data_IF_062178985625
#
_entry.id   IF_062178985625
#
_cell.length_a   1.000
_cell.length_b   1.000
_cell.length_c   1.000
_cell.angle_alpha   90.00
_cell.angle_beta   90.00
_cell.angle_gamma   90.00
#
_symmetry.space_group_name_H-M   'P 1'
#
loop_
_entity.id
_entity.type
_entity.pdbx_description
1 polymer ?
#
# COMPACT_ATOMS: atom_id res chain seq x y z
N UNK A 1 -23.29 8.00 37.29
CA UNK A 1 -23.37 8.61 36.45
C UNK A 1 -22.85 10.71 36.22
N UNK A 2 -21.95 11.32 35.98
CA UNK A 2 -21.51 12.44 36.31
C UNK A 2 -22.02 13.24 35.16
N UNK A 3 -22.61 14.55 34.60
CA UNK A 3 -22.31 15.08 33.54
C UNK A 3 -21.10 14.70 32.55
N UNK A 4 -19.87 15.06 33.25
CA UNK A 4 -18.29 14.78 32.24
C UNK A 4 -18.07 13.24 31.81
N UNK A 5 -18.69 12.42 32.25
CA UNK A 5 -18.46 10.58 31.82
C UNK A 5 -19.92 10.57 30.27
N UNK A 6 -21.19 11.46 30.66
CA UNK A 6 -21.94 11.47 29.56
C UNK A 6 -21.43 11.97 28.55
N UNK A 7 -20.96 13.34 28.85
CA UNK A 7 -20.12 13.50 27.34
C UNK A 7 -19.10 12.71 26.83
N UNK A 8 -18.10 12.15 27.66
CA UNK A 8 -17.09 11.08 27.28
C UNK A 8 -17.87 10.05 26.13
N UNK A 9 -18.83 9.98 26.69
CA UNK A 9 -19.60 8.44 26.56
C UNK A 9 -20.16 8.90 25.42
N UNK A 10 -20.49 9.58 25.11
CA UNK A 10 -21.45 10.47 23.99
C UNK A 10 -20.32 10.72 22.48
N UNK A 11 -18.85 11.22 23.10
CA UNK A 11 -17.45 11.28 22.07
C UNK A 11 -16.99 9.81 21.90
N UNK A 12 -16.66 9.09 22.35
CA UNK A 12 -16.74 7.61 22.05
C UNK A 12 -17.65 6.88 21.00
N UNK A 13 -19.03 6.89 21.32
CA UNK A 13 -20.28 6.69 20.32
C UNK A 13 -19.48 7.49 19.00
N UNK A 14 -19.84 8.72 18.83
CA UNK A 14 -19.34 9.58 17.97
C UNK A 14 -18.34 9.16 17.04
N UNK A 15 -17.62 8.73 17.69
CA UNK A 15 -15.89 8.66 17.15
C UNK A 15 -16.76 7.18 16.47
N UNK A 16 -16.54 6.54 17.79
CA UNK A 16 -17.02 4.97 16.45
C UNK A 16 -17.82 5.07 15.36
N UNK A 17 -18.87 5.57 15.42
CA UNK A 17 -19.65 5.66 14.52
C UNK A 17 -19.02 6.50 13.11
N UNK A 18 -18.32 7.57 13.20
CA UNK A 18 -17.38 8.10 12.25
C UNK A 18 -16.68 7.37 11.43
N UNK A 19 -15.75 6.74 12.43
CA UNK A 19 -15.12 5.62 11.98
C UNK A 19 -15.51 4.21 10.79
N UNK A 20 -17.10 3.96 10.95
CA UNK A 20 -17.85 2.92 10.82
C UNK A 20 -17.80 3.65 9.49
N UNK A 21 -18.02 4.87 9.05
CA UNK A 21 -18.52 6.01 7.84
C UNK A 21 -16.98 5.96 7.21
N UNK A 22 -16.03 6.29 7.36
CA UNK A 22 -14.79 7.03 6.99
C UNK A 22 -13.69 5.82 6.96
N UNK A 23 -13.79 4.66 7.36
CA UNK A 23 -13.02 3.43 7.16
C UNK A 23 -11.64 4.10 7.16
N UNK A 24 -11.41 4.75 7.78
CA UNK A 24 -10.51 5.93 8.05
C UNK A 24 -9.64 5.57 9.61
N UNK A 25 -8.74 4.49 9.67
CA UNK A 25 -8.76 3.75 10.87
C UNK A 25 -7.64 4.73 11.96
N UNK A 26 -7.95 6.54 11.80
CA UNK A 26 -7.77 7.85 13.01
C UNK A 26 -8.28 7.46 13.83
N UNK A 27 -10.12 7.57 13.76
CA UNK A 27 -10.83 8.08 14.85
C UNK A 27 -11.25 6.80 15.92
N UNK A 28 -10.96 5.94 15.83
CA UNK A 28 -10.44 4.73 16.62
C UNK A 28 -9.52 4.89 18.13
N UNK A 29 -8.19 5.63 17.49
CA UNK A 29 -7.58 6.25 18.59
C UNK A 29 -7.94 7.24 19.71
N UNK A 30 -8.42 7.92 19.52
CA UNK A 30 -9.45 9.09 19.97
C UNK A 30 -10.20 8.21 20.66
N UNK A 31 -11.39 7.46 20.18
CA UNK A 31 -12.55 6.52 21.08
C UNK A 31 -11.81 6.05 22.16
N UNK A 32 -10.15 5.71 21.81
CA UNK A 32 -9.67 4.96 23.50
C UNK A 32 -8.40 6.41 24.35
N UNK A 33 -8.54 7.63 23.46
CA UNK A 33 -7.77 8.47 24.71
C UNK A 33 -9.96 8.98 25.03
N UNK A 34 -10.34 9.13 24.53
CA UNK A 34 -12.11 9.54 25.28
C UNK A 34 -12.45 8.31 26.24
N UNK A 35 -12.16 6.89 26.10
CA UNK A 35 -12.26 6.20 27.05
C UNK A 35 -11.39 6.13 28.50
N UNK A 36 -9.97 6.32 28.26
CA UNK A 36 -9.58 7.05 29.48
C UNK A 36 -9.83 7.94 29.98
N UNK A 37 -10.14 9.36 29.05
CA UNK A 37 -10.39 10.38 30.10
C UNK A 37 -12.07 9.90 31.08
N UNK A 38 -13.04 9.33 30.53
CA UNK A 38 -13.99 8.77 31.12
C UNK A 38 -13.60 8.10 32.30
N UNK A 39 -12.56 6.83 32.35
CA UNK A 39 -12.43 6.61 33.32
C UNK A 39 -11.72 7.32 34.41
N UNK A 40 -11.08 8.37 33.89
CA UNK A 40 -10.76 9.84 35.09
C UNK A 40 -11.31 10.46 35.29
N UNK A 41 -12.54 10.88 35.16
CA UNK A 41 -14.26 11.38 35.66
C UNK A 41 -15.55 10.23 35.83
N UNK A 42 -15.23 9.40 36.18
CA UNK A 42 -15.82 8.15 36.93
C UNK A 42 -14.81 8.28 37.99
N UNK A 43 -13.39 8.58 38.51
CA UNK A 43 -12.82 8.88 39.84
C UNK A 43 -12.86 10.06 40.53
N UNK A 44 -13.75 11.02 39.81
CA UNK A 44 -14.04 12.65 40.07
C UNK A 44 -13.23 13.34 39.79
N UNK A 45 -11.68 13.01 39.00
CA UNK A 45 -11.05 13.53 38.31
C UNK A 45 -10.88 15.51 37.81
N UNK A 46 -10.51 16.39 38.28
CA UNK A 46 -10.66 17.37 37.34
C UNK A 46 -10.72 17.67 35.76
N UNK A 47 -11.08 18.45 35.35
CA UNK A 47 -11.31 18.33 33.83
C UNK A 47 -10.37 18.68 32.75
N UNK A 48 -9.39 19.51 33.46
CA UNK A 48 -8.01 19.43 32.68
C UNK A 48 -7.06 18.06 32.72
N UNK A 49 -7.22 17.49 33.88
CA UNK A 49 -6.66 15.92 33.76
C UNK A 49 -7.60 15.38 33.09
N UNK A 50 -8.80 15.03 32.90
CA UNK A 50 -9.36 14.18 31.76
C UNK A 50 -9.07 14.97 30.05
N UNK A 51 -8.79 16.16 29.95
CA UNK A 51 -8.48 16.79 28.71
C UNK A 51 -6.79 16.44 28.64
N UNK A 52 -5.77 16.26 29.55
CA UNK A 52 -4.23 15.84 29.37
C UNK A 52 -4.38 14.88 29.04
N UNK A 53 -4.78 13.58 30.08
CA UNK A 53 -5.08 12.13 29.56
C UNK A 53 -5.74 12.01 28.30
N UNK A 54 -6.83 11.95 27.77
CA UNK A 54 -7.31 12.48 26.57
C UNK A 54 -6.46 12.34 25.39
N UNK A 55 -5.57 13.66 25.62
CA UNK A 55 -4.54 13.83 24.83
C UNK A 55 -3.65 13.31 24.37
N UNK A 56 -2.73 12.82 25.86
CA UNK A 56 -1.32 12.27 25.64
C UNK A 56 -2.14 10.74 25.57
N UNK A 57 -3.05 10.36 25.54
CA UNK A 57 -3.47 8.47 25.41
C UNK A 57 -3.75 8.38 23.81
N UNK A 58 -4.72 9.58 23.23
CA UNK A 58 -4.78 9.74 22.18
C UNK A 58 -3.44 10.30 21.24
N UNK A 59 -2.81 10.49 21.29
CA UNK A 59 -1.12 11.10 20.87
C UNK A 59 -0.51 9.67 21.09
N UNK A 60 -0.16 9.16 22.19
CA UNK A 60 0.63 7.92 22.20
C UNK A 60 -0.01 6.76 21.06
N UNK A 61 -1.16 6.51 21.14
CA UNK A 61 -2.16 5.80 20.30
C UNK A 61 -1.76 6.17 18.74
N UNK A 62 -1.86 6.98 18.32
CA UNK A 62 -1.84 7.46 16.63
C UNK A 62 0.12 7.35 16.55
N UNK A 63 0.40 7.52 17.67
CA UNK A 63 1.96 7.74 17.35
C UNK A 63 2.61 6.31 17.30
N UNK A 64 2.27 5.10 18.12
CA UNK A 64 2.36 4.08 17.84
C UNK A 64 2.14 3.11 16.66
N UNK A 65 0.71 3.36 16.42
CA UNK A 65 0.21 2.86 15.32
C UNK A 65 0.25 3.40 13.87
N UNK A 66 0.71 4.43 13.69
CA UNK A 66 1.11 5.45 12.58
C UNK A 66 2.28 4.32 11.95
N UNK A 67 3.15 3.94 12.61
CA UNK A 67 4.04 3.24 12.10
C UNK A 67 3.47 1.96 11.57
N UNK A 68 2.76 1.14 12.11
CA UNK A 68 2.11 0.21 12.64
C UNK A 68 1.34 0.04 10.93
N UNK A 69 0.09 0.87 11.08
CA UNK A 69 -0.91 1.01 10.04
C UNK A 69 -0.07 1.13 9.01
N UNK A 70 0.74 1.93 8.88
CA UNK A 70 1.79 1.81 7.58
C UNK A 70 2.73 0.73 6.96
N UNK A 71 2.82 -0.31 8.11
CA UNK A 71 3.42 -1.58 7.75
C UNK A 71 2.25 -2.30 7.20
N UNK A 72 1.82 -2.27 7.79
CA UNK A 72 0.31 -3.93 7.75
C UNK A 72 -1.08 -3.16 7.32
N UNK A 73 -1.20 -1.87 6.95
CA UNK A 73 -2.31 -1.81 6.21
C UNK A 73 -2.09 -1.17 5.29
N UNK A 74 -0.82 -0.48 4.71
CA UNK A 74 -0.32 0.34 3.82
C UNK A 74 0.34 -0.70 3.02
N UNK A 75 0.28 -1.89 3.43
CA UNK A 75 0.41 -3.30 2.88
C UNK A 75 -0.76 -3.58 1.55
N UNK A 76 -0.93 -2.91 1.33
CA UNK A 76 -1.67 -2.60 -0.21
C UNK A 76 -0.08 -2.56 -0.92
N UNK A 77 1.06 -3.63 -0.72
CA UNK A 77 1.83 -3.95 -1.78
C UNK A 77 1.57 -3.34 -3.22
N UNK A 78 2.82 -2.17 -3.27
CA UNK A 78 2.94 -2.06 -4.87
C UNK A 78 2.68 -3.13 -5.80
N UNK A 79 1.82 -2.98 -6.58
CA UNK A 79 1.81 -3.99 -7.98
C UNK A 79 2.78 -4.86 -8.27
N UNK A 80 3.61 -5.62 -7.25
CA UNK A 80 4.87 -6.48 -7.65
C UNK A 80 4.74 -8.25 -7.56
N UNK A 81 3.25 -8.64 -6.92
CA UNK A 81 2.98 -10.07 -6.73
C UNK A 81 3.46 -10.67 -8.17
N UNK A 82 2.51 -9.94 -8.86
CA UNK A 82 2.49 -10.22 -10.25
C UNK A 82 3.94 -9.96 -11.44
N UNK A 83 4.08 -8.92 -11.30
CA UNK A 83 5.15 -8.41 -12.45
C UNK A 83 6.61 -8.87 -11.97
N UNK A 84 6.90 -8.93 -10.33
CA UNK A 84 7.96 -9.60 -10.52
C UNK A 84 8.20 -11.32 -11.07
N UNK A 85 7.03 -11.78 -10.63
CA UNK A 85 7.16 -13.33 -11.02
C UNK A 85 7.31 -13.66 -12.74
N UNK A 86 6.95 -12.37 -13.50
CA UNK A 86 7.85 -12.13 -15.06
C UNK A 86 9.37 -12.23 -15.45
N UNK A 87 10.01 -11.56 -14.12
CA UNK A 87 11.15 -11.15 -13.80
C UNK A 87 11.72 -12.36 -14.12
N UNK A 88 12.87 -12.83 -15.50
CA UNK A 88 13.67 -14.07 -15.44
C UNK A 88 12.31 -15.22 -16.53
N UNK A 89 11.42 -14.87 -16.65
CA UNK A 89 10.36 -15.81 -17.68
C UNK A 89 10.98 -15.53 -19.22
N UNK A 90 10.56 -17.16 -19.61
CA UNK A 90 10.87 -16.37 -21.14
C UNK A 90 9.60 -15.69 -21.86
N UNK A 91 9.62 -15.07 -22.93
CA UNK A 91 8.73 -14.31 -23.43
C UNK A 91 8.68 -14.55 -24.94
N UNK A 92 8.05 -14.62 -25.24
CA UNK A 92 7.28 -14.64 -27.09
C UNK A 92 7.21 -13.15 -27.69
N UNK A 93 7.92 -12.61 -28.96
CA UNK A 93 8.09 -11.62 -29.01
C UNK A 93 7.08 -11.86 -30.31
N UNK A 94 5.57 -10.82 -30.04
CA UNK A 94 4.39 -10.74 -30.63
C UNK A 94 5.03 -9.76 -31.83
N UNK A 95 5.35 -8.46 -31.31
CA UNK A 95 5.64 -7.21 -32.30
C UNK A 95 7.12 -7.07 -32.39
N UNK A 96 7.58 -6.93 -33.35
CA UNK A 96 9.46 -6.77 -33.52
C UNK A 96 9.79 -5.62 -32.13
N UNK A 97 10.41 -5.79 -32.25
CA UNK A 97 11.60 -4.93 -30.73
C UNK A 97 12.40 -4.00 -31.38
N UNK A 98 12.01 -2.74 -31.74
CA UNK A 98 13.19 -1.60 -32.08
C UNK A 98 12.98 -0.44 -31.34
N UNK A 99 14.05 -0.09 -30.54
CA UNK A 99 14.13 0.77 -29.57
C UNK A 99 14.68 2.03 -30.06
N UNK A 100 14.61 2.51 -31.73
CA UNK A 100 15.11 3.34 -32.03
C UNK A 100 13.57 3.94 -32.87
N UNK A 101 12.54 3.11 -33.03
CA UNK A 101 10.97 2.89 -33.32
C UNK A 101 10.46 3.30 -32.18
N UNK A 102 10.71 2.82 -31.42
CA UNK A 102 9.92 2.66 -30.20
C UNK A 102 8.61 1.25 -30.06
N UNK A 103 8.71 0.67 -30.83
CA UNK A 103 8.18 -0.61 -30.79
C UNK A 103 8.52 -1.79 -30.25
N UNK A 104 7.50 -2.75 -29.78
CA UNK A 104 7.98 -3.79 -29.45
C UNK A 104 6.77 -4.43 -28.49
N UNK A 105 6.47 -5.65 -28.46
CA UNK A 105 5.80 -6.28 -27.89
C UNK A 105 5.94 -7.74 -27.44
N UNK A 106 5.68 -8.42 -26.47
CA UNK A 106 6.28 -9.60 -25.74
C UNK A 106 5.00 -10.35 -25.29
N UNK A 107 4.53 -11.90 -25.42
CA UNK A 107 3.32 -12.35 -24.92
C UNK A 107 4.22 -13.02 -23.63
N UNK A 108 3.57 -12.71 -22.28
CA UNK A 108 4.30 -13.37 -21.15
C UNK A 108 3.40 -14.42 -20.27
N UNK A 109 3.12 -15.18 -20.45
CA UNK A 109 2.03 -16.46 -19.67
C UNK A 109 0.33 -16.08 -20.10
N UNK A 110 0.57 -15.83 -21.85
CA UNK A 110 -1.09 -15.43 -22.33
C UNK A 110 -1.14 -13.69 -22.21
N UNK A 111 -0.89 -12.97 -21.93
CA UNK A 111 -0.65 -11.12 -21.61
C UNK A 111 0.18 -11.02 -22.48
N UNK A 112 -0.07 -9.73 -23.23
CA UNK A 112 1.00 -8.73 -24.01
C UNK A 112 1.31 -7.64 -23.47
N UNK A 113 2.91 -7.66 -23.13
CA UNK A 113 3.63 -6.72 -22.90
C UNK A 113 4.41 -5.73 -23.62
N UNK A 114 4.65 -4.56 -23.47
CA UNK A 114 5.33 -3.68 -24.10
C UNK A 114 6.41 -4.17 -23.74
N UNK A 115 7.68 -3.98 -25.03
CA UNK A 115 8.78 -4.56 -24.50
C UNK A 115 9.99 -3.52 -25.32
N UNK A 116 11.06 -3.55 -24.55
CA UNK A 116 12.19 -2.98 -25.22
C UNK A 116 13.26 -3.83 -25.16
N UNK A 117 13.91 -3.64 -25.90
CA UNK A 117 15.66 -4.72 -26.28
C UNK A 117 16.73 -3.98 -24.64
N UNK A 118 17.19 -4.91 -24.23
CA UNK A 118 17.99 -4.07 -23.65
C UNK A 118 19.75 -3.83 -24.06
N UNK A 119 19.74 -4.47 -25.08
CA UNK A 119 20.74 -4.57 -26.26
C UNK A 119 20.03 -3.46 -27.76
N UNK A 120 20.64 -2.70 -28.36
CA UNK A 120 20.39 -1.80 -29.11
C UNK A 120 19.85 -2.59 -30.45
N UNK A 121 20.21 -3.48 -30.66
CA UNK A 121 20.07 -4.70 -31.58
C UNK A 121 18.48 -4.88 -31.57
N UNK A 122 17.42 -4.97 -32.93
CA UNK A 122 16.06 -5.29 -32.43
C UNK A 122 15.92 -6.32 -32.84
N UNK A 123 14.69 -6.84 -32.20
CA UNK A 123 14.62 -8.32 -32.30
C UNK A 123 13.72 -8.80 -33.05
N UNK A 124 13.49 -9.67 -33.69
CA UNK A 124 12.32 -10.32 -34.76
C UNK A 124 11.10 -11.02 -33.72
N UNK A 125 10.02 -10.44 -34.75
CA UNK A 125 8.71 -11.60 -34.17
C UNK A 125 8.59 -12.86 -34.02
N UNK A 126 8.13 -13.45 -33.28
CA UNK A 126 8.27 -14.81 -33.15
C UNK A 126 9.66 -15.59 -32.14
N UNK A 127 10.65 -14.54 -31.98
CA UNK A 127 11.85 -14.96 -31.30
C UNK A 127 11.48 -15.06 -29.77
N UNK A 128 12.42 -15.73 -28.91
CA UNK A 128 12.12 -16.15 -27.54
C UNK A 128 13.64 -15.34 -26.92
N UNK A 129 12.51 -14.06 -25.82
CA UNK A 129 13.48 -13.47 -25.07
C UNK A 129 13.22 -13.68 -23.88
N UNK A 130 14.29 -13.45 -22.45
CA UNK A 130 14.39 -13.55 -21.47
C UNK A 130 13.69 -11.59 -20.90
N UNK A 131 12.79 -11.98 -19.60
CA UNK A 131 12.37 -10.84 -19.22
C UNK A 131 13.57 -9.84 -17.83
N UNK A 132 14.25 -9.27 -17.96
CA UNK A 132 15.55 -8.62 -17.06
C UNK A 132 14.88 -8.08 -15.88
N UNK A 133 14.12 -6.96 -16.53
CA UNK A 133 13.63 -6.07 -15.46
C UNK A 133 12.21 -5.74 -15.87
N UNK A 134 11.93 -4.82 -15.31
CA UNK A 134 10.27 -4.07 -15.78
C UNK A 134 10.78 -2.21 -15.33
N UNK A 135 10.92 -1.69 -16.21
CA UNK A 135 10.54 -0.20 -16.47
C UNK A 135 9.34 0.43 -16.45
N UNK A 136 8.68 1.04 -15.77
CA UNK A 136 7.51 1.01 -15.46
C UNK A 136 6.42 0.56 -15.99
N UNK A 137 5.57 0.49 -17.20
CA UNK A 137 4.38 -0.48 -17.87
C UNK A 137 5.03 -0.98 -18.80
N UNK A 138 6.61 -1.01 -19.20
CA UNK A 138 7.37 -1.54 -19.95
C UNK A 138 8.38 -2.87 -19.31
N UNK A 139 8.49 -3.87 -20.39
CA UNK A 139 9.52 -4.85 -19.87
C UNK A 139 10.89 -5.08 -20.71
N UNK A 140 11.84 -5.03 -19.72
CA UNK A 140 13.06 -4.81 -20.80
C UNK A 140 13.72 -6.38 -20.77
N UNK A 141 13.94 -6.75 -22.22
CA UNK A 141 14.15 -8.02 -22.34
C UNK A 141 15.33 -7.97 -23.18
N UNK A 142 16.25 -9.41 -23.08
CA UNK A 142 17.41 -9.69 -24.00
C UNK A 142 17.07 -11.23 -24.52
N UNK A 143 18.00 -11.42 -25.57
CA UNK A 143 17.65 -12.48 -26.68
C UNK A 143 18.28 -13.50 -25.70
N UNK A 144 17.53 -14.83 -25.52
CA UNK A 144 18.25 -16.06 -25.18
C UNK A 144 18.94 -16.52 -26.13
N UNK A 145 20.23 -16.10 -26.40
CA UNK A 145 20.83 -16.69 -27.19
C UNK A 145 21.27 -18.22 -26.61
N UNK A 146 20.78 -19.20 -27.29
CA UNK A 146 21.09 -20.84 -27.16
C UNK A 146 22.57 -20.97 -27.29
N UNK A 147 23.20 -20.74 -26.16
CA UNK A 147 24.36 -20.75 -25.88
C UNK A 147 24.60 -22.68 -26.73
N UNK A 148 25.44 -22.63 -27.53
CA UNK A 148 26.02 -23.86 -27.96
C UNK A 148 26.69 -24.79 -27.43
#
# INVERSE_FOLDING_TARGET
>A
MNLFSIIWLGLVILLGFLEALTVTLTSIWFAVGALAAMAVALFGGALWVQILVFAVVSLICVLALRPLAKTRLGGAKKVATNADRIIGQKAMVTEPIDNVAGTGAVSIGGTVWTARSDSAKPIAAGSVVRVLRIEGVKVLVAPVSAAS
#
